data_IF_515276500599
#
_entry.id   IF_515276500599
#
_cell.length_a   1.000
_cell.length_b   1.000
_cell.length_c   1.000
_cell.angle_alpha   90.00
_cell.angle_beta   90.00
_cell.angle_gamma   90.00
#
_symmetry.space_group_name_H-M   'P 1'
#
loop_
_entity.id
_entity.type
_entity.pdbx_description
1 polymer ?
#
# COMPACT_ATOMS: atom_id res chain seq x y z
N UNK A 1 -7.47 5.98 -6.84
CA UNK A 1 -6.90 6.65 -8.42
C UNK A 1 -7.20 6.29 -9.55
N UNK A 2 -7.16 5.33 -9.79
CA UNK A 2 -7.30 4.53 -11.27
C UNK A 2 -8.57 4.90 -11.56
N UNK A 3 -9.73 4.16 -10.65
CA UNK A 3 -11.08 4.83 -10.79
C UNK A 3 -11.31 6.14 -10.95
N UNK A 4 -10.90 7.08 -10.03
CA UNK A 4 -10.70 8.31 -10.05
C UNK A 4 -10.62 9.55 -11.28
N UNK A 5 -9.69 8.16 -12.43
CA UNK A 5 -9.04 9.04 -13.36
C UNK A 5 -9.61 8.30 -14.74
N UNK A 6 -10.96 7.66 -14.46
CA UNK A 6 -11.51 6.58 -15.72
C UNK A 6 -11.09 5.29 -16.26
N UNK A 7 -9.43 4.92 -15.35
CA UNK A 7 -8.84 3.90 -15.59
C UNK A 7 -9.46 2.69 -15.40
N UNK A 8 -10.39 2.80 -14.36
CA UNK A 8 -11.08 1.74 -14.06
C UNK A 8 -12.79 1.45 -13.79
N UNK A 9 -13.44 0.36 -14.56
CA UNK A 9 -14.88 0.32 -14.01
C UNK A 9 -15.04 0.57 -13.12
N UNK A 10 -16.10 0.63 -12.43
CA UNK A 10 -16.74 0.53 -10.85
C UNK A 10 -16.88 -0.70 -10.74
N UNK A 11 -17.56 -1.74 -11.25
CA UNK A 11 -17.86 -3.15 -11.06
C UNK A 11 -16.27 -3.63 -10.82
N UNK A 12 -15.15 -3.30 -11.77
CA UNK A 12 -14.09 -3.88 -11.41
C UNK A 12 -13.46 -3.51 -9.80
N UNK A 13 -13.72 -1.91 -9.60
CA UNK A 13 -13.12 -1.50 -8.54
C UNK A 13 -13.29 -2.89 -6.94
N UNK A 14 -14.90 -2.91 -7.16
CA UNK A 14 -14.91 -3.69 -5.63
C UNK A 14 -13.89 -4.88 -5.92
N UNK A 15 -14.32 -5.89 -7.01
CA UNK A 15 -13.64 -7.18 -7.19
C UNK A 15 -11.86 -7.23 -7.16
N UNK A 16 -11.70 -5.97 -7.71
CA UNK A 16 -9.91 -6.09 -7.31
C UNK A 16 -9.51 -5.92 -5.90
N UNK A 17 -10.43 -4.88 -5.32
CA UNK A 17 -10.43 -4.66 -3.43
C UNK A 17 -10.38 -5.96 -2.73
N UNK A 18 -11.26 -6.72 -3.11
CA UNK A 18 -11.90 -8.02 -2.31
C UNK A 18 -10.68 -9.16 -2.87
N UNK A 19 -10.18 -9.08 -4.06
CA UNK A 19 -8.79 -10.00 -4.32
C UNK A 19 -7.96 -9.84 -3.73
N UNK A 20 -7.58 -8.58 -3.73
CA UNK A 20 -6.20 -8.56 -3.12
C UNK A 20 -6.00 -8.19 -1.61
N UNK A 21 -7.21 -8.33 -1.10
CA UNK A 21 -7.25 -8.62 0.60
C UNK A 21 -7.50 -9.99 0.51
N UNK A 22 -8.13 -10.98 -0.03
CA UNK A 22 -7.87 -12.70 0.10
C UNK A 22 -6.69 -12.90 -0.40
N UNK A 23 -5.92 -12.18 -1.62
CA UNK A 23 -4.86 -12.84 -1.86
C UNK A 23 -3.18 -12.55 -0.79
N UNK A 24 -4.23 -10.78 -0.17
CA UNK A 24 -3.09 -11.00 1.36
C UNK A 24 -2.98 -11.61 2.64
N UNK A 25 -4.39 -12.05 2.65
CA UNK A 25 -4.89 -12.71 3.54
C UNK A 25 -4.32 -14.39 3.35
N UNK A 26 -4.07 -14.98 1.88
CA UNK A 26 -3.50 -16.33 2.24
C UNK A 26 -2.08 -15.96 1.99
N UNK A 27 -1.44 -15.02 1.25
CA UNK A 27 0.05 -14.66 1.48
C UNK A 27 0.82 -14.93 2.99
N UNK A 28 -0.26 -14.43 4.04
CA UNK A 28 0.49 -14.11 5.59
C UNK A 28 -0.22 -15.49 6.06
N UNK A 29 -1.03 -16.17 5.71
CA UNK A 29 -1.19 -17.84 5.75
C UNK A 29 0.11 -18.34 5.72
N UNK A 30 0.80 -18.57 4.04
CA UNK A 30 1.58 -19.18 3.83
C UNK A 30 2.88 -18.62 4.12
N UNK A 31 2.98 -17.25 4.69
CA UNK A 31 4.25 -16.70 5.53
C UNK A 31 4.46 -17.58 6.59
N UNK A 32 3.11 -17.60 7.76
CA UNK A 32 3.06 -18.12 9.05
C UNK A 32 3.57 -19.44 8.93
N UNK A 33 3.01 -20.20 7.56
CA UNK A 33 3.24 -21.78 7.97
C UNK A 33 4.88 -21.66 7.43
N UNK A 34 5.96 -21.11 6.54
CA UNK A 34 6.99 -21.51 6.46
C UNK A 34 7.53 -21.21 6.97
N UNK A 35 7.53 -19.86 7.82
CA UNK A 35 7.92 -19.42 9.56
C UNK A 35 8.05 -19.67 10.50
N UNK A 36 6.72 -20.58 11.09
CA UNK A 36 6.03 -21.91 11.74
C UNK A 36 7.22 -21.68 12.86
N UNK A 37 8.54 -22.48 12.92
CA UNK A 37 9.00 -23.07 13.79
C UNK A 37 10.23 -22.16 14.59
N UNK A 38 10.15 -20.97 13.02
CA UNK A 38 11.17 -19.50 13.55
C UNK A 38 10.64 -18.62 14.31
N UNK A 39 8.94 -18.80 13.82
CA UNK A 39 8.48 -17.52 14.89
C UNK A 39 8.49 -18.27 16.19
N UNK A 40 7.73 -19.44 16.82
CA UNK A 40 8.10 -20.29 18.06
C UNK A 40 9.21 -20.11 18.92
N UNK A 41 10.29 -20.51 18.07
CA UNK A 41 11.57 -20.34 18.67
C UNK A 41 12.38 -18.65 18.75
N UNK A 42 11.27 -17.77 18.63
CA UNK A 42 11.90 -16.65 18.61
C UNK A 42 11.01 -15.88 19.69
N UNK A 43 9.56 -15.73 19.65
CA UNK A 43 8.67 -15.78 20.42
C UNK A 43 8.21 -16.55 21.82
N UNK A 44 8.59 -17.96 21.66
CA UNK A 44 8.55 -19.12 22.98
C UNK A 44 7.28 -19.61 22.97
N UNK A 45 6.47 -19.31 21.59
CA UNK A 45 5.44 -19.87 21.35
C UNK A 45 4.58 -18.95 21.47
N UNK A 46 4.70 -17.78 22.26
CA UNK A 46 3.81 -16.67 23.18
C UNK A 46 3.73 -15.69 21.76
N UNK A 47 2.61 -15.28 21.41
CA UNK A 47 1.94 -14.50 20.19
C UNK A 47 1.72 -13.17 20.37
N UNK A 48 2.56 -12.56 21.06
CA UNK A 48 2.73 -10.82 21.37
C UNK A 48 2.99 -9.94 19.86
N UNK A 49 1.72 -9.23 20.21
CA UNK A 49 1.73 -7.74 18.85
C UNK A 49 3.12 -6.66 18.80
N UNK A 50 3.87 -6.51 20.19
CA UNK A 50 4.72 -5.89 20.26
C UNK A 50 5.64 -6.49 21.90
N UNK A 51 6.91 -5.64 21.92
CA UNK A 51 7.84 -5.57 22.51
C UNK A 51 8.72 -6.35 22.47
N UNK A 52 10.04 -7.23 22.75
CA UNK A 52 10.98 -7.68 22.48
C UNK A 52 10.77 -8.62 21.67
N UNK A 53 9.93 -9.61 22.02
CA UNK A 53 9.24 -10.99 20.99
C UNK A 53 8.12 -10.43 20.87
N UNK A 54 7.65 -9.43 20.46
CA UNK A 54 6.67 -8.93 19.37
C UNK A 54 6.68 -8.94 18.25
N UNK A 55 5.90 -10.30 17.59
CA UNK A 55 5.84 -11.17 15.93
C UNK A 55 5.16 -10.42 15.27
N UNK A 56 4.15 -9.93 15.38
CA UNK A 56 2.52 -9.61 14.47
C UNK A 56 3.11 -8.34 13.35
N UNK A 57 4.10 -7.94 13.55
CA UNK A 57 4.61 -6.75 13.25
C UNK A 57 5.54 -7.61 11.44
N UNK A 58 5.67 -8.69 11.20
CA UNK A 58 6.04 -9.61 10.12
C UNK A 58 4.74 -9.57 9.27
N UNK A 59 3.39 -9.25 9.82
CA UNK A 59 2.32 -9.57 8.75
C UNK A 59 1.68 -8.07 8.49
N UNK A 60 1.48 -7.32 9.25
CA UNK A 60 0.63 -5.70 9.48
C UNK A 60 1.60 -4.90 10.13
N UNK A 61 1.30 -3.94 9.58
CA UNK A 61 2.56 -2.60 10.05
C UNK A 61 1.46 -1.93 11.49
N UNK A 62 2.69 -1.65 12.59
CA UNK A 62 2.60 -1.09 13.75
C UNK A 62 3.04 0.34 13.71
N UNK A 63 2.83 1.71 14.30
CA UNK A 63 3.47 2.47 15.20
C UNK A 63 4.56 2.30 15.51
N UNK A 64 5.76 2.89 15.83
CA UNK A 64 6.66 2.74 16.45
C UNK A 64 6.20 3.41 17.94
N UNK A 65 7.01 3.22 19.22
CA UNK A 65 6.69 4.31 20.31
C UNK A 65 6.84 5.10 20.34
N UNK A 66 7.72 5.68 19.60
CA UNK A 66 7.88 7.33 19.98
C UNK A 66 7.57 8.41 19.03
N UNK A 67 6.10 7.55 18.49
CA UNK A 67 5.23 8.46 17.35
C UNK A 67 4.45 8.44 18.66
N UNK A 68 3.60 10.22 19.02
CA UNK A 68 3.78 10.78 20.03
C UNK A 68 1.90 10.18 20.35
N UNK A 69 1.16 9.65 21.54
CA UNK A 69 0.25 9.32 21.81
C UNK A 69 -0.87 10.41 21.59
N UNK A 70 -0.33 12.04 21.32
CA UNK A 70 -1.30 12.85 21.62
C UNK A 70 -2.70 12.88 20.14
N UNK A 71 -2.18 11.73 19.44
CA UNK A 71 -3.58 11.51 18.30
C UNK A 71 -4.75 10.17 19.08
N UNK A 72 -5.05 11.42 20.10
CA UNK A 72 -6.19 10.22 20.91
C UNK A 72 -7.73 10.82 20.20
N UNK A 73 -7.78 9.74 19.63
CA UNK A 73 -9.08 9.59 18.99
C UNK A 73 -9.29 10.53 17.63
N UNK A 74 -9.38 12.20 17.45
CA UNK A 74 -9.51 13.39 16.92
C UNK A 74 -8.35 13.71 16.14
N UNK A 75 -6.99 13.40 16.70
CA UNK A 75 -5.58 14.09 15.83
C UNK A 75 -4.66 13.16 15.10
N UNK A 76 -5.37 11.90 14.27
CA UNK A 76 -4.69 11.12 13.30
C UNK A 76 -4.40 12.27 12.34
N UNK A 77 -4.41 13.37 11.90
CA UNK A 77 -3.54 13.86 11.19
C UNK A 77 -1.75 13.84 10.81
N UNK A 78 -1.63 13.78 12.32
CA UNK A 78 -0.26 13.68 12.58
C UNK A 78 0.25 12.09 11.28
N UNK A 79 -0.43 11.41 11.62
CA UNK A 79 0.22 9.89 11.83
C UNK A 79 -0.57 9.44 10.27
N UNK A 80 -1.18 10.30 9.60
CA UNK A 80 -1.80 10.22 8.15
C UNK A 80 -1.07 10.75 7.35
N UNK A 81 -0.04 11.80 7.38
CA UNK A 81 0.86 12.40 6.64
C UNK A 81 1.84 12.12 6.10
N UNK A 82 2.89 10.68 6.80
CA UNK A 82 3.87 9.62 6.22
C UNK A 82 3.35 9.15 5.75
N UNK A 83 2.32 8.15 5.21
CA UNK A 83 1.39 7.37 5.13
C UNK A 83 0.80 8.14 3.34
N UNK A 84 0.42 9.00 3.95
CA UNK A 84 -0.36 10.29 2.84
C UNK A 84 0.99 10.30 1.80
N UNK A 85 2.04 10.85 2.19
CA UNK A 85 3.26 11.17 1.70
C UNK A 85 3.69 10.05 0.67
N UNK A 86 3.78 8.86 1.73
CA UNK A 86 4.87 8.31 1.03
C UNK A 86 3.75 7.20 -0.02
N UNK A 87 2.51 6.91 -0.18
CA UNK A 87 1.83 6.33 -0.84
C UNK A 87 1.42 7.61 -2.09
N UNK A 88 1.44 8.98 -1.95
CA UNK A 88 1.43 9.91 -2.93
C UNK A 88 2.39 9.96 -3.91
N UNK A 89 3.42 9.61 -3.40
CA UNK A 89 4.87 9.57 -4.35
C UNK A 89 4.75 7.78 -4.89
N UNK A 90 4.64 6.91 -4.14
CA UNK A 90 4.27 5.66 -4.83
C UNK A 90 3.53 5.91 -6.76
N UNK A 91 2.28 6.57 -5.84
CA UNK A 91 1.24 7.00 -7.06
C UNK A 91 1.41 7.73 -8.00
N UNK A 92 2.56 8.93 -7.46
CA UNK A 92 3.12 9.55 -8.51
C UNK A 92 3.89 9.05 -9.96
N UNK A 93 4.80 8.18 -8.77
CA UNK A 93 5.85 7.53 -10.07
C UNK A 93 4.88 6.14 -10.56
N UNK A 94 4.25 5.41 -10.20
CA UNK A 94 3.18 4.39 -10.67
C UNK A 94 2.80 5.12 -11.89
N UNK A 95 2.23 6.36 -12.13
CA UNK A 95 1.57 7.21 -13.22
C UNK A 95 2.54 7.36 -14.33
N UNK A 96 4.14 8.07 -13.83
CA UNK A 96 4.96 8.32 -14.26
C UNK A 96 5.53 7.20 -14.96
N UNK A 97 5.77 5.86 -14.52
CA UNK A 97 6.22 4.72 -15.19
C UNK A 97 5.34 4.37 -16.09
N UNK A 98 3.91 3.84 -15.90
CA UNK A 98 2.92 3.83 -17.02
C UNK A 98 2.60 4.20 -18.01
N UNK A 99 2.80 5.94 -17.94
CA UNK A 99 2.60 6.34 -19.37
C UNK A 99 3.24 6.30 -20.22
N UNK A 100 2.76 5.92 -21.38
CA UNK A 100 3.47 5.70 -22.41
C UNK A 100 3.80 6.66 -23.08
N UNK A 101 3.50 7.92 -22.73
CA UNK A 101 4.06 9.28 -23.38
C UNK A 101 5.52 9.63 -22.73
N UNK A 102 6.00 9.32 -21.58
CA UNK A 102 6.93 8.83 -20.82
C UNK A 102 7.82 7.97 -21.83
N UNK A 103 7.64 7.05 -22.37
CA UNK A 103 8.70 6.48 -23.39
C UNK A 103 9.34 5.45 -22.74
N UNK A 104 9.16 4.81 -21.33
CA UNK A 104 9.36 3.80 -20.56
C UNK A 104 9.22 2.57 -20.91
N UNK A 105 9.95 1.85 -21.54
CA UNK A 105 9.89 0.65 -21.81
C UNK A 105 8.91 -0.26 -20.67
N UNK A 106 8.35 -1.02 -20.91
CA UNK A 106 7.38 -1.75 -20.21
C UNK A 106 7.97 -3.18 -19.71
N UNK A 107 9.20 -3.61 -19.92
CA UNK A 107 10.27 -4.50 -20.16
C UNK A 107 10.70 -3.75 -18.26
N UNK A 108 10.94 -2.92 -18.53
CA UNK A 108 11.66 -2.07 -17.44
C UNK A 108 10.43 -1.58 -15.95
N UNK A 109 9.24 -1.63 -16.00
CA UNK A 109 8.18 -1.29 -15.18
C UNK A 109 8.28 -2.00 -14.07
N UNK A 110 8.41 -3.61 -13.85
CA UNK A 110 8.36 -4.28 -12.74
C UNK A 110 9.77 -4.05 -11.64
N UNK A 111 10.93 -3.50 -12.50
CA UNK A 111 12.50 -3.18 -11.80
C UNK A 111 11.80 -1.61 -11.19
N UNK A 112 11.27 -1.30 -12.15
CA UNK A 112 10.90 0.51 -11.20
C UNK A 112 10.18 0.78 -10.08
N UNK A 113 9.09 -0.17 -10.35
CA UNK A 113 8.27 0.10 -9.33
C UNK A 113 8.57 -0.72 -7.90
N UNK A 114 9.84 -1.65 -8.15
CA UNK A 114 10.55 -2.65 -6.98
C UNK A 114 11.17 -1.25 -6.31
N UNK A 115 11.90 -0.68 -7.28
CA UNK A 115 13.04 0.57 -6.91
C UNK A 115 11.83 1.94 -6.31
N UNK A 116 11.04 1.90 -6.70
CA UNK A 116 10.19 3.17 -6.10
C UNK A 116 9.57 2.37 -4.60
N UNK A 117 9.53 1.40 -4.15
CA UNK A 117 8.96 0.98 -3.14
C UNK A 117 10.47 0.55 -2.30
N UNK A 118 11.18 0.46 -2.87
CA UNK A 118 12.72 -0.19 -2.01
C UNK A 118 13.09 1.34 -1.31
N UNK A 119 12.87 2.96 -2.22
CA UNK A 119 13.87 4.01 -1.80
C UNK A 119 12.37 4.93 -0.68
N UNK A 120 11.04 4.76 -1.19
CA UNK A 120 9.88 4.65 0.27
C UNK A 120 10.24 4.01 0.91
N UNK A 121 10.20 3.01 0.95
CA UNK A 121 10.57 1.97 1.96
C UNK A 121 11.99 2.30 3.31
N UNK A 122 13.18 2.66 2.32
CA UNK A 122 14.08 3.39 3.03
C UNK A 122 14.14 4.44 3.71
N UNK A 123 13.80 5.58 2.85
CA UNK A 123 13.16 7.18 2.84
C UNK A 123 11.77 7.09 4.65
N UNK A 124 10.83 6.35 4.16
CA UNK A 124 9.56 6.41 4.39
C UNK A 124 9.32 5.55 6.00
N UNK A 125 9.85 4.34 5.95
CA UNK A 125 9.57 2.97 6.80
C UNK A 125 9.39 3.06 7.80
N UNK A 126 10.96 3.57 8.72
CA UNK A 126 10.88 3.77 10.70
C UNK A 126 9.49 4.07 10.97
N UNK A 127 8.90 4.99 10.73
CA UNK A 127 7.94 5.53 11.50
C UNK A 127 6.98 4.71 11.93
N UNK A 128 6.38 3.86 10.63
CA UNK A 128 5.16 2.71 10.67
C UNK A 128 5.09 1.83 9.51
N UNK A 129 6.76 1.38 9.09
CA UNK A 129 6.72 0.25 8.63
C UNK A 129 5.79 0.35 7.05
N UNK A 130 5.53 1.64 6.39
CA UNK A 130 5.02 2.07 5.07
C UNK A 130 4.14 1.23 4.64
N UNK A 131 2.50 0.74 4.62
CA UNK A 131 2.55 -0.19 4.33
C UNK A 131 2.08 0.19 3.09
N UNK A 132 1.54 1.19 2.56
CA UNK A 132 1.52 1.93 1.21
C UNK A 132 0.42 1.49 0.07
N UNK A 133 -0.76 0.27 1.11
CA UNK A 133 -1.78 -0.20 0.20
C UNK A 133 -2.29 -1.07 1.54
N UNK A 134 -4.02 -0.44 1.22
CA UNK A 134 -4.98 -1.60 2.43
C UNK A 134 -5.22 -2.33 2.57
N UNK A 135 -4.82 -3.46 1.15
CA UNK A 135 -4.96 -4.98 1.17
C UNK A 135 -3.55 -5.56 1.98
N UNK A 136 -2.40 -5.42 1.78
CA UNK A 136 -0.92 -5.35 2.15
C UNK A 136 -1.18 -4.96 4.35
N UNK A 137 -2.20 -4.49 4.49
CA UNK A 137 -2.02 -3.88 5.62
C UNK A 137 -3.30 -4.95 6.29
N UNK A 138 -4.48 -5.03 6.17
CA UNK A 138 -6.10 -4.97 6.21
C UNK A 138 -5.68 -6.95 6.50
N UNK A 139 -5.81 -7.63 4.67
CA UNK A 139 -5.58 -8.89 4.96
C UNK A 139 -4.96 -9.76 5.59
N UNK A 140 -3.72 -9.61 6.04
CA UNK A 140 -3.00 -10.16 7.12
C UNK A 140 -3.22 -10.04 8.32
N UNK A 141 -4.01 -8.57 8.74
CA UNK A 141 -4.29 -8.43 10.01
C UNK A 141 -5.31 -9.59 10.29
N UNK A 142 -6.28 -9.46 9.47
CA UNK A 142 -7.47 -10.71 9.65
C UNK A 142 -6.99 -11.68 9.55
N UNK A 143 -5.76 -12.21 8.93
CA UNK A 143 -5.25 -13.56 9.21
C UNK A 143 -4.77 -13.49 10.55
N UNK A 144 -3.92 -12.48 11.05
CA UNK A 144 -2.95 -12.27 12.41
C UNK A 144 -4.14 -12.63 13.55
N UNK A 145 -5.55 -11.91 13.30
CA UNK A 145 -6.50 -11.79 14.33
C UNK A 145 -6.63 -13.76 15.27
N UNK A 146 -7.01 -14.60 14.20
CA UNK A 146 -6.76 -16.02 14.41
C UNK A 146 -5.84 -16.40 15.06
N UNK A 147 -4.38 -15.97 14.97
CA UNK A 147 -3.31 -16.39 15.88
C UNK A 147 -3.13 -15.78 17.24
N UNK A 148 -3.03 -14.30 16.71
CA UNK A 148 -2.99 -13.48 18.05
C UNK A 148 -4.39 -13.09 18.92
N UNK A 149 -4.96 -12.88 18.57
CA UNK A 149 -6.59 -12.42 18.81
C UNK A 149 -6.67 -10.90 18.60
N UNK A 150 -7.90 -10.41 19.36
CA UNK A 150 -8.28 -9.05 18.88
C UNK A 150 -7.20 -7.65 18.85
N UNK A 151 -5.85 -8.07 19.94
CA UNK A 151 -5.25 -7.15 19.98
C UNK A 151 -4.29 -7.01 18.64
N UNK A 152 -4.64 -7.57 17.75
CA UNK A 152 -4.12 -6.86 16.67
C UNK A 152 -4.75 -5.58 16.39
N UNK A 153 -6.07 -5.16 16.06
CA UNK A 153 -6.64 -4.31 15.70
C UNK A 153 -7.08 -3.46 16.88
N UNK A 154 -6.85 -3.50 18.33
CA UNK A 154 -6.75 -2.52 19.27
C UNK A 154 -5.63 -1.83 19.85
N UNK A 155 -4.41 -2.81 19.24
CA UNK A 155 -3.11 -2.32 19.85
C UNK A 155 -2.17 -2.17 18.83
N UNK A 156 -1.49 -0.39 18.85
CA UNK A 156 -1.19 -0.12 20.43
C UNK A 156 -2.28 1.02 20.64
N UNK A 157 -3.11 1.58 19.51
CA UNK A 157 -4.15 2.40 19.64
C UNK A 157 -5.68 1.84 18.85
N UNK A 158 -6.67 1.63 19.26
CA UNK A 158 -8.22 1.36 19.08
C UNK A 158 -8.34 1.42 17.79
N UNK A 159 -7.73 2.31 17.00
CA UNK A 159 -8.40 2.56 15.43
C UNK A 159 -6.94 2.81 14.67
N UNK A 160 -6.20 2.58 14.81
CA UNK A 160 -4.47 2.29 13.91
C UNK A 160 -4.87 1.72 12.93
N UNK A 161 -5.61 0.21 12.76
CA UNK A 161 -6.03 -0.18 11.56
C UNK A 161 -6.11 0.63 10.10
N UNK A 162 -7.13 1.83 10.80
CA UNK A 162 -8.02 2.27 10.25
C UNK A 162 -6.84 3.46 8.88
N UNK A 163 -5.86 3.91 9.43
CA UNK A 163 -4.70 4.12 9.30
C UNK A 163 -4.16 4.15 7.50
N UNK A 164 -3.64 2.78 7.61
CA UNK A 164 -3.29 1.74 6.64
C UNK A 164 -4.47 1.67 5.98
N UNK A 165 -5.60 1.91 6.04
CA UNK A 165 -6.43 1.84 4.79
C UNK A 165 -6.92 3.24 4.22
N UNK A 166 -7.03 4.30 4.97
CA UNK A 166 -7.48 5.65 5.00
C UNK A 166 -6.50 6.50 4.53
N UNK A 167 -5.57 6.37 4.50
CA UNK A 167 -4.30 7.50 4.80
C UNK A 167 -3.54 6.89 2.80
N UNK A 168 -3.22 5.61 2.76
CA UNK A 168 -3.00 4.93 1.60
C UNK A 168 -3.97 5.53 0.20
N UNK A 169 -5.06 5.49 0.09
CA UNK A 169 -6.19 5.73 -0.14
C UNK A 169 -6.13 7.47 -0.58
N UNK A 170 -6.43 8.30 0.13
CA UNK A 170 -6.24 9.96 0.14
C UNK A 170 -4.66 9.75 -0.57
N UNK A 171 -3.69 8.96 -0.26
CA UNK A 171 -2.25 9.76 -0.82
C UNK A 171 -2.31 8.87 -2.09
N UNK A 172 -2.73 7.80 -2.58
CA UNK A 172 -2.81 7.65 -4.01
C UNK A 172 -3.36 8.53 -5.03
N UNK A 173 -5.05 9.19 -4.20
CA UNK A 173 -5.52 10.22 -4.69
C UNK A 173 -4.93 11.67 -5.00
N UNK A 174 -4.10 12.26 -3.95
CA UNK A 174 -3.14 13.33 -4.45
C UNK A 174 -2.47 12.96 -5.38
N UNK A 175 -1.17 12.56 -4.69
CA UNK A 175 -0.04 11.89 -5.72
C UNK A 175 -0.75 11.70 -7.26
N UNK A 176 -1.39 10.62 -7.58
CA UNK A 176 -2.23 10.14 -8.81
C UNK A 176 -2.44 11.91 -9.61
N UNK A 177 -3.74 12.93 -8.82
CA UNK A 177 -3.62 13.80 -9.47
C UNK A 177 -2.54 15.14 -9.63
N UNK A 178 -1.50 14.92 -8.88
CA UNK A 178 -0.35 15.94 -8.74
C UNK A 178 0.18 14.96 -10.06
N UNK A 179 0.93 14.59 -10.64
CA UNK A 179 1.09 13.80 -11.98
C UNK A 179 0.29 14.43 -12.95
N UNK A 180 -0.69 14.30 -12.89
CA UNK A 180 -1.66 15.08 -14.01
C UNK A 180 -1.31 16.12 -13.72
N UNK A 181 -1.66 17.35 -12.97
CA UNK A 181 -1.67 18.69 -12.51
C UNK A 181 -0.23 19.10 -13.57
N UNK A 182 0.75 18.18 -12.70
CA UNK A 182 2.63 18.94 -12.98
C UNK A 182 3.14 18.12 -14.46
N UNK A 183 2.59 17.16 -15.06
CA UNK A 183 3.25 16.05 -15.35
C UNK A 183 2.30 15.92 -16.52
N UNK A 184 1.72 15.09 -16.52
CA UNK A 184 0.54 14.75 -17.79
C UNK A 184 -0.39 15.60 -18.21
N UNK A 185 -0.38 16.93 -17.76
CA UNK A 185 -1.06 18.07 -18.48
C UNK A 185 0.00 19.03 -19.50
N UNK A 186 1.67 18.35 -19.59
CA UNK A 186 2.43 19.53 -19.47
C UNK A 186 3.62 18.35 -20.55
N UNK A 187 3.06 16.82 -21.43
CA UNK A 187 3.35 16.33 -21.71
C UNK A 187 2.46 16.17 -23.02
N UNK A 188 3.02 16.13 -24.61
CA UNK A 188 2.27 16.41 -25.51
C UNK A 188 1.79 14.79 -25.84
N UNK A 189 0.19 14.73 -26.08
CA UNK A 189 -0.48 13.64 -26.44
C UNK A 189 0.51 12.90 -28.29
N UNK A 190 0.53 11.35 -27.90
CA UNK A 190 1.23 10.83 -29.10
C UNK A 190 0.03 11.43 -30.14
N UNK A 191 0.42 11.95 -31.31
CA UNK A 191 -0.11 11.95 -32.33
C UNK A 191 -0.53 10.55 -32.37
N UNK A 192 -1.50 10.02 -32.82
CA UNK A 192 -2.36 8.79 -33.66
C UNK A 192 -2.01 8.51 -34.74
N UNK A 193 -0.67 7.65 -34.88
CA UNK A 193 -0.32 7.61 -36.65
C UNK A 193 -1.87 7.28 -37.12
N UNK A 194 -1.77 7.49 -38.65
CA UNK A 194 -3.15 7.49 -39.25
C UNK A 194 -3.86 5.89 -40.02
N UNK A 195 -2.80 5.27 -39.49
CA UNK A 195 -2.95 3.72 -39.53
C UNK A 195 -3.36 3.23 -38.45
N UNK A 196 -4.33 3.49 -37.80
CA UNK A 196 -4.59 3.19 -36.43
C UNK A 196 -6.54 2.79 -36.67
N UNK A 197 -6.83 4.37 -37.44
CA UNK A 197 -8.15 4.27 -37.40
C UNK A 197 -8.49 3.54 -38.77
N UNK A 198 -8.16 3.02 -39.32
CA UNK A 198 -8.40 1.66 -40.57
C UNK A 198 -8.09 0.75 -40.10
N UNK A 199 -7.61 0.07 -39.15
CA UNK A 199 -7.54 -1.01 -38.22
C UNK A 199 -8.82 -1.04 -36.99
N UNK A 200 -9.36 -0.12 -36.80
CA UNK A 200 -11.10 -0.05 -35.83
C UNK A 200 -11.88 -0.07 -36.96
N UNK A 201 -11.83 -0.05 -38.28
CA UNK A 201 -12.98 0.01 -39.01
C UNK A 201 -13.06 -1.22 -40.02
N UNK A 202 -12.12 -1.95 -39.61
CA UNK A 202 -12.25 -3.89 -40.35
C UNK A 202 -12.86 -4.37 -39.33
#
# INVERSE_FOLDING_TARGET
MFFSMGMLDIISLPIYIIAQHIGAFFGAAATYVVYRDAINNYDGGIRAISGVNGTAGIFATYPQPYMSPLATYLDQEAFKRIQIVGTGLLAFCVLVIIDPRNKIPSAAHPLLFGISLLVIGCGFGMNCGYPLNPARDFGPRIFTYFIYGKEVFTHPWRCWFLVPIIAPTIGALIGGWFYILLVGSHIPDQESSPNESQAKER
#
